data_IF_431587423288
#
_entry.id   IF_431587423288
#
_cell.length_a   1.000
_cell.length_b   1.000
_cell.length_c   1.000
_cell.angle_alpha   90.00
_cell.angle_beta   90.00
_cell.angle_gamma   90.00
#
_symmetry.space_group_name_H-M   'P 1'
#
loop_
_entity.id
_entity.type
_entity.pdbx_description
1 polymer ?
#
# COMPACT_ATOMS: atom_id res chain seq x y z
N UNK A 1 1.00 10.70 4.42
CA UNK A 1 0.04 9.84 4.79
C UNK A 1 -1.23 10.56 5.06
N UNK A 2 -2.10 9.85 4.46
CA UNK A 2 -3.61 10.23 5.02
C UNK A 2 -4.04 9.17 5.80
N UNK A 3 -4.83 10.00 6.77
CA UNK A 3 -5.74 8.76 8.15
C UNK A 3 -6.68 8.23 7.24
N UNK A 4 -7.28 8.65 6.22
CA UNK A 4 -8.20 8.50 5.59
C UNK A 4 -7.98 6.76 5.20
N UNK A 5 -6.44 6.71 3.86
CA UNK A 5 -6.27 6.29 3.48
C UNK A 5 -5.30 4.71 4.43
N UNK A 6 -5.71 4.97 5.65
CA UNK A 6 -5.23 3.31 6.88
C UNK A 6 -6.62 3.20 6.37
N UNK A 7 -7.56 3.94 7.05
CA UNK A 7 -8.48 3.50 7.49
C UNK A 7 -9.87 2.25 6.24
N UNK A 8 -8.93 3.28 5.14
CA UNK A 8 -9.65 2.11 3.86
C UNK A 8 -8.79 1.00 3.30
N UNK A 9 -7.65 1.06 3.76
CA UNK A 9 -6.24 0.21 3.44
C UNK A 9 -6.76 -1.01 4.55
N UNK A 10 -7.42 -0.45 5.72
CA UNK A 10 -7.68 -1.56 6.58
C UNK A 10 -9.24 -2.73 6.32
N UNK A 11 -10.09 -2.06 5.76
CA UNK A 11 -11.07 -2.53 5.05
C UNK A 11 -10.74 -3.88 4.16
N UNK A 12 -9.79 -3.48 3.56
CA UNK A 12 -9.19 -4.39 2.36
C UNK A 12 -8.24 -5.62 3.62
N UNK A 13 -7.29 -5.23 3.99
CA UNK A 13 -5.88 -5.76 4.83
C UNK A 13 -6.15 -5.38 6.18
N UNK A 14 -7.15 -6.23 7.10
CA UNK A 14 -7.46 -6.51 8.38
C UNK A 14 -6.65 -6.63 9.29
N UNK A 15 -5.97 -7.27 9.05
CA UNK A 15 -4.93 -7.17 10.33
C UNK A 15 -3.67 -6.71 10.11
N UNK A 16 -3.59 -5.72 11.05
CA UNK A 16 -3.06 -4.27 10.96
C UNK A 16 -1.09 -5.20 10.90
N UNK A 17 -1.11 -5.55 11.19
CA UNK A 17 0.32 -5.95 11.13
C UNK A 17 0.98 -6.20 9.48
N UNK A 18 -0.08 -7.06 9.15
CA UNK A 18 0.14 -7.35 7.69
C UNK A 18 -0.03 -6.03 7.03
N UNK A 19 -0.85 -5.26 6.88
CA UNK A 19 -0.75 -4.02 6.56
C UNK A 19 0.29 -2.99 6.43
N UNK A 20 0.94 -3.46 7.51
CA UNK A 20 1.80 -2.39 7.84
C UNK A 20 3.39 -3.34 7.27
N UNK A 21 3.10 -4.18 7.06
CA UNK A 21 4.27 -5.22 6.45
C UNK A 21 4.14 -4.91 4.90
N UNK A 22 2.79 -5.44 4.32
CA UNK A 22 2.77 -4.96 2.50
C UNK A 22 3.00 -3.71 2.42
N UNK A 23 2.40 -2.54 2.91
CA UNK A 23 2.96 -1.03 2.76
C UNK A 23 4.59 -0.62 2.80
N UNK A 24 5.21 -1.70 4.02
CA UNK A 24 6.55 -1.48 3.83
C UNK A 24 7.44 -1.67 2.61
N UNK A 25 7.24 -3.22 2.06
CA UNK A 25 7.77 -3.81 0.93
C UNK A 25 7.43 -3.04 0.37
N UNK A 26 6.11 -2.38 0.03
CA UNK A 26 5.87 -1.73 -1.20
C UNK A 26 6.16 -0.26 -1.67
N UNK A 27 6.78 0.12 -0.32
CA UNK A 27 6.84 1.92 -0.32
C UNK A 27 8.78 1.66 -0.44
N UNK A 28 8.99 0.42 -0.03
CA UNK A 28 10.84 0.26 -0.69
C UNK A 28 10.79 0.05 -2.43
N UNK A 29 9.86 -0.36 -2.78
CA UNK A 29 9.75 -1.15 -4.06
C UNK A 29 9.28 0.60 -5.12
N UNK A 30 9.11 1.21 -4.80
CA UNK A 30 8.24 2.77 -5.30
C UNK A 30 9.68 3.88 -5.20
N UNK A 31 10.34 3.69 -3.46
CA UNK A 31 11.69 4.22 -3.67
C UNK A 31 12.59 3.50 -4.57
N UNK A 32 12.93 2.35 -4.60
CA UNK A 32 13.11 2.02 -5.43
C UNK A 32 13.24 1.92 -7.39
N UNK A 33 12.70 2.84 -7.35
CA UNK A 33 11.85 3.47 -8.73
C UNK A 33 11.28 2.80 -9.54
N UNK A 34 10.80 2.15 -9.11
CA UNK A 34 9.48 0.51 -9.21
C UNK A 34 8.21 1.84 -9.50
N UNK A 35 7.39 1.14 -10.61
CA UNK A 35 6.36 2.59 -10.99
C UNK A 35 5.07 1.94 -10.12
N UNK A 36 4.48 3.16 -9.71
CA UNK A 36 3.23 2.76 -9.55
C UNK A 36 2.08 2.33 -10.21
N UNK A 37 1.31 1.81 -9.56
CA UNK A 37 0.25 0.81 -9.96
C UNK A 37 -1.22 1.71 -10.50
N UNK A 38 -1.12 2.68 -9.67
CA UNK A 38 -2.34 3.48 -9.43
C UNK A 38 -1.74 5.16 -10.04
N UNK A 39 -2.52 5.57 -11.18
CA UNK A 39 -2.76 7.37 -11.39
C UNK A 39 -3.22 8.11 -10.69
N UNK A 40 -2.19 9.31 -10.42
CA UNK A 40 -2.51 10.06 -9.68
C UNK A 40 -1.95 11.71 -11.05
N UNK A 41 -2.85 12.62 -10.27
CA UNK A 41 -2.76 13.90 -10.84
C UNK A 41 -1.65 14.53 -10.27
N UNK A 42 -1.96 14.18 -8.63
CA UNK A 42 -1.04 14.63 -7.96
C UNK A 42 0.15 14.30 -7.50
N UNK A 43 0.89 14.76 -7.03
CA UNK A 43 2.41 13.99 -6.84
C UNK A 43 2.20 13.16 -5.19
N UNK A 44 1.75 12.20 -5.26
CA UNK A 44 1.62 11.87 -3.96
C UNK A 44 3.15 10.78 -3.54
N UNK A 45 3.06 10.76 -1.98
CA UNK A 45 4.24 9.78 -1.04
C UNK A 45 4.51 8.60 -1.60
N UNK A 46 5.08 8.13 -1.72
CA UNK A 46 5.05 6.33 -1.99
C UNK A 46 4.56 5.74 -0.72
N UNK A 47 3.80 6.26 0.61
CA UNK A 47 3.06 5.93 1.37
C UNK A 47 1.73 5.98 0.80
N UNK A 48 1.63 6.73 0.48
CA UNK A 48 -0.11 7.70 -0.14
C UNK A 48 -0.33 6.28 -1.25
N UNK A 49 0.64 6.00 -1.97
CA UNK A 49 0.65 5.89 -3.40
C UNK A 49 0.26 3.89 -2.84
N UNK A 50 1.23 3.47 -1.91
CA UNK A 50 1.25 2.17 -1.58
C UNK A 50 -0.17 1.71 -0.83
N UNK A 51 -0.92 2.69 0.12
CA UNK A 51 -2.26 2.59 1.07
C UNK A 51 -3.21 2.55 -0.62
N UNK A 52 -3.12 3.39 -1.41
CA UNK A 52 -4.10 3.72 -2.73
C UNK A 52 -3.55 2.12 -3.63
N UNK A 53 -2.84 1.60 -3.88
CA UNK A 53 -2.62 0.47 -4.70
C UNK A 53 -3.07 -0.91 -3.79
N UNK A 54 -3.55 -0.58 -2.38
CA UNK A 54 -3.96 -1.97 -1.65
C UNK A 54 -5.49 -1.45 -1.78
N UNK A 55 -6.09 -0.21 -1.25
CA UNK A 55 -7.48 0.02 -1.09
C UNK A 55 -8.00 -0.20 -2.47
N UNK A 56 -7.48 -0.21 -4.15
CA UNK A 56 -7.49 -0.52 -5.25
C UNK A 56 -7.80 -2.01 -5.55
N UNK A 57 -6.57 -2.27 -4.67
CA UNK A 57 -6.63 -4.34 -5.05
C UNK A 57 -5.69 -4.47 -6.22
N UNK A 58 -4.54 -3.22 -6.17
CA UNK A 58 -3.57 -3.99 -6.73
C UNK A 58 -2.45 -4.43 -6.82
N UNK A 59 -2.24 -5.09 -5.20
CA UNK A 59 -1.25 -5.35 -4.88
C UNK A 59 -1.69 -6.76 -4.53
N UNK A 60 -0.92 -7.92 -4.87
CA UNK A 60 -1.39 -9.16 -3.79
C UNK A 60 -0.56 -9.58 -2.88
N UNK A 61 -0.93 -10.29 -1.76
CA UNK A 61 -0.01 -10.61 -0.75
C UNK A 61 -0.16 -12.12 -0.14
N UNK A 62 0.27 -12.52 0.65
CA UNK A 62 0.80 -13.73 1.04
C UNK A 62 1.03 -13.83 2.17
N UNK A 63 0.12 -14.30 3.11
CA UNK A 63 0.81 -15.09 4.67
C UNK A 63 1.00 -15.79 4.94
N UNK A 64 2.41 -16.26 4.45
CA UNK A 64 3.24 -17.30 4.87
C UNK A 64 2.73 -17.95 6.57
N UNK A 65 1.99 -18.98 6.62
CA UNK A 65 2.06 -19.14 8.27
C UNK A 65 3.33 -20.18 8.01
N UNK A 66 3.93 -19.70 9.12
CA UNK A 66 5.48 -20.66 9.76
C UNK A 66 4.95 -21.78 10.53
#
# INVERSE_FOLDING_TARGET
MRDEYIKDAQKVIQDPNVLINVVSRRVKQLRRGSRPLVESLEKLSPEDIALREIIEGKISYEVTHA
#
